data_IF_015100832063
#
_entry.id   IF_015100832063
#
_cell.length_a   1.000
_cell.length_b   1.000
_cell.length_c   1.000
_cell.angle_alpha   90.00
_cell.angle_beta   90.00
_cell.angle_gamma   90.00
#
_symmetry.space_group_name_H-M   'P 1'
#
loop_
_entity.id
_entity.type
_entity.pdbx_description
1 polymer ?
#
# COMPACT_ATOMS: atom_id res chain seq x y z
N UNK A 1 21.23 -22.18 -15.84
CA UNK A 1 20.09 -21.53 -16.28
C UNK A 1 18.96 -21.40 -15.44
N UNK A 2 18.39 -20.92 -14.30
CA UNK A 2 17.36 -21.35 -13.57
C UNK A 2 16.79 -19.75 -14.25
N UNK A 3 15.66 -20.32 -15.17
CA UNK A 3 14.52 -19.10 -15.46
C UNK A 3 13.37 -19.47 -14.42
N UNK A 4 13.43 -18.61 -13.26
CA UNK A 4 12.77 -18.33 -12.35
C UNK A 4 11.19 -17.59 -12.75
N UNK A 5 10.93 -17.61 -13.82
CA UNK A 5 9.84 -17.12 -14.55
C UNK A 5 9.02 -16.59 -13.30
N UNK A 6 8.76 -15.18 -12.90
CA UNK A 6 8.50 -14.55 -11.75
C UNK A 6 6.46 -14.52 -12.00
N UNK A 7 6.20 -15.98 -11.45
CA UNK A 7 4.89 -15.90 -11.37
C UNK A 7 3.78 -15.06 -10.72
N UNK A 8 3.33 -13.66 -11.54
CA UNK A 8 2.70 -12.67 -11.12
C UNK A 8 1.70 -13.59 -9.86
N UNK A 9 1.55 -13.50 -8.72
CA UNK A 9 -0.25 -13.72 -8.20
C UNK A 9 -0.95 -13.52 -8.80
N UNK A 10 -2.20 -14.44 -9.02
CA UNK A 10 -3.26 -13.78 -9.70
C UNK A 10 -4.04 -13.12 -8.83
N UNK A 11 -4.82 -12.11 -9.07
CA UNK A 11 -5.84 -11.51 -8.24
C UNK A 11 -7.03 -12.19 -8.02
N UNK A 12 -7.83 -12.08 -7.24
CA UNK A 12 -8.90 -12.40 -6.92
C UNK A 12 -10.00 -12.53 -8.46
N UNK A 13 -10.73 -13.22 -8.84
CA UNK A 13 -11.68 -13.09 -9.78
C UNK A 13 -12.79 -11.70 -10.06
N UNK A 14 -13.12 -11.15 -8.63
CA UNK A 14 -13.94 -10.30 -9.12
C UNK A 14 -13.21 -8.84 -8.96
N UNK A 15 -11.75 -8.67 -9.61
CA UNK A 15 -10.71 -7.31 -9.22
C UNK A 15 -10.03 -7.33 -10.49
N UNK A 16 -10.51 -8.69 -11.41
CA UNK A 16 -9.62 -8.47 -12.86
C UNK A 16 -8.19 -9.27 -13.01
N UNK A 17 -7.48 -8.48 -13.64
CA UNK A 17 -5.89 -8.70 -14.05
C UNK A 17 -4.81 -7.70 -13.63
N UNK A 18 -5.75 -6.15 -13.73
CA UNK A 18 -4.96 -5.07 -13.50
C UNK A 18 -4.89 -4.46 -12.40
N UNK A 19 -3.68 -4.94 -11.56
CA UNK A 19 -3.29 -4.26 -9.96
C UNK A 19 -3.42 -2.56 -9.99
N UNK A 20 -3.29 -1.72 -11.00
CA UNK A 20 -3.22 -0.79 -10.65
C UNK A 20 -4.76 -0.34 -10.51
N UNK A 21 -6.02 -1.01 -11.13
CA UNK A 21 -7.37 -1.07 -10.95
C UNK A 21 -7.28 -1.03 -9.71
N UNK A 22 -7.04 -2.47 -8.91
CA UNK A 22 -6.92 -3.51 -8.07
C UNK A 22 -6.57 -2.27 -6.71
N UNK A 23 -5.57 -1.64 -6.64
CA UNK A 23 -5.27 -1.03 -5.62
C UNK A 23 -6.08 0.28 -5.70
N UNK A 24 -6.33 0.87 -6.77
CA UNK A 24 -7.42 2.45 -6.65
C UNK A 24 -8.90 1.94 -5.71
N UNK A 25 -9.00 0.16 -6.41
CA UNK A 25 -10.77 -0.03 -5.76
C UNK A 25 -10.51 -0.52 -4.24
N UNK A 26 -9.34 -0.75 -4.02
CA UNK A 26 -8.74 -0.80 -2.55
C UNK A 26 -9.34 0.16 -1.54
N UNK A 27 -8.11 1.45 -1.99
CA UNK A 27 -8.46 2.25 -1.39
C UNK A 27 -9.85 3.21 -1.52
N UNK A 28 -10.64 2.62 -2.45
CA UNK A 28 -12.41 3.40 -2.85
C UNK A 28 -12.57 2.60 -1.55
N UNK A 29 -12.83 0.84 -1.62
CA UNK A 29 -13.65 0.28 -0.67
C UNK A 29 -13.28 0.59 1.06
N UNK A 30 -12.33 0.55 1.05
CA UNK A 30 -12.01 1.08 2.50
C UNK A 30 -12.09 2.44 3.15
N UNK A 31 -12.61 3.66 2.14
CA UNK A 31 -13.15 4.82 2.40
C UNK A 31 -11.37 5.83 2.94
N UNK A 32 -9.99 5.44 2.19
CA UNK A 32 -8.85 5.92 2.60
C UNK A 32 -8.63 7.06 1.95
N UNK A 33 -8.85 8.16 2.67
CA UNK A 33 -8.60 9.34 2.40
C UNK A 33 -7.54 9.87 1.93
N UNK A 34 -6.97 9.78 0.61
CA UNK A 34 -5.99 10.02 -0.67
C UNK A 34 -5.70 11.24 -0.58
N UNK A 35 -5.68 12.18 0.98
CA UNK A 35 -5.48 13.95 0.86
C UNK A 35 -4.54 13.80 2.28
N UNK A 36 -3.82 15.06 2.25
CA UNK A 36 -2.74 15.37 3.21
C UNK A 36 -2.27 17.02 2.94
N UNK A 37 -2.66 18.05 4.12
CA UNK A 37 -1.90 19.46 3.36
C UNK A 37 -2.81 20.28 2.53
N UNK A 38 -3.82 19.68 2.03
CA UNK A 38 -4.94 20.18 0.96
C UNK A 38 -4.62 19.67 -0.49
N UNK A 39 -3.76 18.92 -0.56
CA UNK A 39 -3.27 18.17 -1.44
C UNK A 39 -3.65 16.90 -1.88
N UNK A 40 -3.88 16.13 -3.13
CA UNK A 40 -4.62 14.83 -3.13
C UNK A 40 -3.11 14.34 -3.96
N UNK A 41 -3.06 13.14 -3.16
CA UNK A 41 -2.32 11.79 -3.25
C UNK A 41 -2.70 10.85 -4.04
N UNK A 42 -1.54 10.56 -4.91
CA UNK A 42 -1.66 9.67 -5.85
C UNK A 42 -1.25 7.84 -4.91
N UNK A 43 -2.40 6.65 -5.96
CA UNK A 43 -2.03 5.48 -5.06
C UNK A 43 -1.74 4.85 -6.69
N UNK A 44 -0.56 3.94 -6.61
CA UNK A 44 0.01 3.69 -8.21
C UNK A 44 0.63 1.96 -7.50
N UNK A 45 0.72 1.48 -8.38
CA UNK A 45 0.88 0.10 -8.47
C UNK A 45 2.37 0.26 -8.85
N UNK A 46 3.76 -0.42 -8.67
CA UNK A 46 4.49 0.00 -9.43
C UNK A 46 5.51 -1.54 -8.91
N UNK A 47 5.67 -1.80 -9.95
CA UNK A 47 6.18 -3.29 -10.19
C UNK A 47 7.80 -3.24 -10.20
N UNK A 48 8.20 -2.00 -10.09
CA UNK A 48 9.70 -1.98 -9.92
C UNK A 48 10.48 -2.17 -8.52
N UNK A 49 9.52 -1.90 -7.85
CA UNK A 49 9.74 -2.07 -6.28
C UNK A 49 10.22 -3.47 -6.21
N UNK A 50 11.22 -3.67 -5.17
CA UNK A 50 11.60 -5.06 -4.60
C UNK A 50 10.67 -5.64 -4.02
N UNK A 51 10.31 -7.13 -4.67
CA UNK A 51 9.18 -8.10 -4.11
C UNK A 51 9.33 -8.27 -2.45
N UNK A 52 10.54 -7.64 -1.73
CA UNK A 52 10.73 -7.86 -0.14
C UNK A 52 9.58 -7.11 0.08
N UNK A 53 9.59 -5.54 -0.49
CA UNK A 53 9.17 -4.15 -0.36
C UNK A 53 7.41 -4.37 -0.44
N UNK A 54 6.38 -3.92 0.69
CA UNK A 54 5.24 -3.75 0.37
C UNK A 54 4.11 -2.30 -0.05
N UNK A 55 5.39 -1.72 0.07
CA UNK A 55 4.58 0.22 -0.08
C UNK A 55 5.89 0.32 -0.43
N UNK A 56 6.25 2.29 -0.82
CA UNK A 56 7.22 3.33 -1.05
C UNK A 56 6.10 4.43 -1.34
N UNK A 57 6.73 5.44 -0.31
CA UNK A 57 6.71 6.76 -0.85
C UNK A 57 8.06 7.53 -0.24
N UNK A 58 8.12 8.25 -1.50
CA UNK A 58 9.80 9.08 -1.59
C UNK A 58 9.52 11.00 -1.04
N UNK A 59 10.16 10.84 -0.06
CA UNK A 59 10.58 12.40 0.14
C UNK A 59 10.74 13.25 -0.79
N UNK A 60 11.59 12.99 -1.93
CA UNK A 60 11.99 13.83 -3.33
C UNK A 60 10.61 14.07 -4.18
N UNK A 61 9.40 13.11 -4.12
CA UNK A 61 8.53 13.49 -4.48
C UNK A 61 7.13 13.94 -3.81
N UNK A 62 7.61 14.97 -3.07
CA UNK A 62 6.90 15.85 -1.46
C UNK A 62 5.47 14.78 -1.29
N UNK A 63 5.84 13.55 -0.78
CA UNK A 63 4.77 12.66 -0.17
C UNK A 63 3.87 12.49 -1.55
N UNK A 64 3.26 13.23 -2.58
CA UNK A 64 2.17 12.62 -3.67
C UNK A 64 2.40 11.48 -3.95
N UNK A 65 2.58 10.67 -4.10
CA UNK A 65 2.71 9.38 -4.41
C UNK A 65 3.02 8.24 -3.74
N UNK A 66 2.03 7.29 -3.73
CA UNK A 66 2.12 6.03 -2.58
C UNK A 66 2.70 4.91 -3.71
N UNK A 67 3.20 4.41 -3.51
CA UNK A 67 3.56 3.24 -4.76
C UNK A 67 2.96 1.62 -3.59
N UNK A 68 2.00 1.08 -4.44
CA UNK A 68 2.06 -0.18 -3.75
C UNK A 68 3.01 -1.29 -4.49
N UNK A 69 4.11 -1.71 -3.96
CA UNK A 69 4.74 -3.00 -4.58
C UNK A 69 4.27 -4.34 -4.78
N UNK A 70 5.24 -5.18 -5.47
CA UNK A 70 4.43 -6.35 -5.86
C UNK A 70 4.32 -7.31 -4.25
N UNK A 71 5.25 -6.83 -3.30
CA UNK A 71 5.59 -7.67 -1.76
C UNK A 71 3.85 -7.44 -1.23
N UNK A 72 2.61 -6.28 -1.90
CA UNK A 72 1.72 -6.54 -0.93
C UNK A 72 0.32 -7.99 -1.65
N UNK A 73 1.40 -8.48 -2.59
CA UNK A 73 0.29 -9.61 -3.65
C UNK A 73 1.18 -10.48 -3.18
N UNK A 74 1.52 -10.86 -1.75
CA UNK A 74 2.39 -12.44 -1.61
C UNK A 74 1.41 -13.34 -1.25
N UNK A 75 -0.17 -13.27 -0.95
CA UNK A 75 -1.45 -14.05 -0.79
C UNK A 75 -1.93 -14.01 -2.01
N UNK A 76 -2.62 -15.15 -2.09
CA UNK A 76 -4.04 -15.61 -3.17
C UNK A 76 -5.21 -15.38 -2.46
N UNK A 77 -5.33 -15.50 -0.87
CA UNK A 77 -6.52 -15.32 -0.22
C UNK A 77 -7.02 -14.05 -0.85
N UNK A 78 -8.19 -13.52 -0.88
CA UNK A 78 -8.69 -12.39 -1.53
C UNK A 78 -8.84 -11.63 -0.26
N UNK A 79 -9.21 -11.99 1.04
CA UNK A 79 -9.69 -10.88 2.14
C UNK A 79 -7.92 -11.02 2.45
N UNK A 80 -7.31 -11.68 2.56
CA UNK A 80 -5.97 -11.57 3.27
C UNK A 80 -5.46 -9.98 1.94
N UNK A 81 -5.19 -10.63 1.10
CA UNK A 81 -4.74 -9.88 -0.03
C UNK A 81 -5.24 -8.59 -0.32
N UNK A 82 -6.45 -8.31 -0.23
CA UNK A 82 -7.11 -7.02 0.35
C UNK A 82 -6.99 -6.58 1.42
N UNK A 83 -6.75 -7.14 2.65
CA UNK A 83 -6.32 -6.21 4.00
C UNK A 83 -4.91 -5.53 3.79
N UNK A 84 -4.14 -6.72 2.99
CA UNK A 84 -2.68 -6.35 3.08
C UNK A 84 -2.61 -5.06 1.64
N UNK A 85 -2.89 -4.97 1.21
CA UNK A 85 -2.79 -4.04 0.09
C UNK A 85 -3.21 -2.64 0.76
N UNK A 86 -4.65 -2.90 1.80
CA UNK A 86 -5.15 -1.98 2.28
C UNK A 86 -4.13 -1.06 3.51
N UNK A 87 -3.58 -1.90 3.73
CA UNK A 87 -2.57 -1.69 4.99
C UNK A 87 -1.44 -1.15 4.68
N UNK A 88 -1.20 -2.18 3.90
CA UNK A 88 0.74 -0.72 2.60
C UNK A 88 -0.05 0.64 2.16
N UNK A 89 -1.22 0.43 1.89
CA UNK A 89 -2.05 2.20 1.63
C UNK A 89 -2.32 3.20 2.95
N UNK A 90 -2.54 2.90 3.67
CA UNK A 90 -2.30 3.41 5.10
C UNK A 90 -1.49 3.46 5.57
N UNK A 91 -0.33 2.50 5.68
CA UNK A 91 1.09 2.71 6.28
C UNK A 91 1.89 3.74 5.32
N UNK A 92 1.59 3.75 4.34
CA UNK A 92 2.22 4.77 3.29
C UNK A 92 1.98 6.30 3.35
N UNK A 93 0.11 6.23 3.24
CA UNK A 93 -0.34 7.59 3.72
C UNK A 93 0.18 8.16 4.46
N UNK A 94 0.80 8.04 5.66
CA UNK A 94 1.23 8.24 7.04
C UNK A 94 2.48 8.93 6.38
N UNK A 95 3.14 8.10 5.78
CA UNK A 95 4.51 9.17 4.96
C UNK A 95 4.56 10.19 4.70
N UNK A 96 3.24 9.73 3.97
CA UNK A 96 3.01 10.78 2.49
C UNK A 96 2.77 12.12 3.39
N UNK A 97 1.93 11.93 4.29
CA UNK A 97 1.55 13.25 5.09
C UNK A 97 2.16 13.81 5.68
N UNK A 98 3.38 12.74 6.02
CA UNK A 98 4.37 13.86 7.32
C UNK A 98 5.74 14.62 6.48
N UNK A 99 5.87 13.66 5.17
CA UNK A 99 6.31 15.23 3.82
C UNK A 99 6.00 15.82 3.42
N UNK A 100 4.13 15.79 3.50
CA UNK A 100 3.58 17.01 3.08
C UNK A 100 3.45 17.91 4.17
N UNK A 101 3.75 17.77 5.39
CA UNK A 101 4.23 18.47 6.54
C UNK A 101 5.56 19.32 6.79
N UNK A 102 6.63 18.40 5.83
CA UNK A 102 8.00 18.21 5.83
C UNK A 102 8.66 17.96 6.97
N UNK A 103 7.87 16.94 7.85
CA UNK A 103 8.74 16.52 8.59
C UNK A 103 9.39 15.68 7.80
N UNK A 104 10.59 15.16 8.37
CA UNK A 104 11.79 14.29 8.37
C UNK A 104 11.30 13.01 9.16
N UNK A 105 11.19 11.15 8.45
CA UNK A 105 10.64 10.42 9.09
C UNK A 105 11.95 9.23 9.66
N UNK A 106 11.82 9.05 10.21
CA UNK A 106 13.40 8.08 10.66
C UNK A 106 12.64 6.43 10.44
N UNK A 107 12.91 5.52 9.93
CA UNK A 107 12.32 4.92 9.02
C UNK A 107 12.00 3.49 10.00
N UNK A 108 12.48 3.22 10.94
CA UNK A 108 12.61 2.25 11.56
C UNK A 108 11.61 1.38 12.77
N UNK A 109 10.78 2.73 13.65
CA UNK A 109 9.89 2.26 14.40
C UNK A 109 8.29 2.77 14.37
N UNK A 110 8.14 2.60 12.77
CA UNK A 110 6.70 3.27 12.51
C UNK A 110 6.06 2.11 11.75
N UNK A 111 6.59 1.14 11.56
CA UNK A 111 5.71 -0.40 10.78
C UNK A 111 4.84 -1.03 11.49
N UNK A 112 5.36 -1.05 12.45
CA UNK A 112 4.84 -2.49 13.29
C UNK A 112 3.28 -1.40 14.11
N UNK A 113 3.50 -0.25 14.87
CA UNK A 113 2.56 0.24 15.20
C UNK A 113 1.39 0.52 14.45
N UNK A 114 0.91 0.32 12.82
CA UNK A 114 0.48 1.21 12.29
C UNK A 114 -0.34 0.19 11.33
N UNK A 115 -0.14 -1.28 10.94
CA UNK A 115 -0.26 -2.51 11.00
C UNK A 115 -1.60 -2.76 11.69
N UNK A 116 -0.86 -3.21 13.40
CA UNK A 116 -1.60 -4.03 14.34
C UNK A 116 -2.87 -2.62 14.91
N UNK A 117 -2.74 -1.47 14.71
CA UNK A 117 -3.90 -0.65 14.54
C UNK A 117 -5.59 -0.27 13.64
N UNK A 118 -4.95 -0.92 12.38
CA UNK A 118 -5.06 -1.46 11.62
C UNK A 118 -6.29 -2.23 11.16
N UNK A 119 -5.51 -3.31 11.94
CA UNK A 119 -5.61 -4.81 11.67
C UNK A 119 -6.76 -4.96 12.78
N UNK A 120 -6.58 -4.19 14.20
CA UNK A 120 -7.90 -4.44 14.70
C UNK A 120 -9.04 -3.68 14.40
N UNK A 121 -8.90 -2.32 13.69
CA UNK A 121 -10.14 -1.99 13.06
C UNK A 121 -10.71 -2.64 12.25
N UNK A 122 -9.80 -3.13 10.96
CA UNK A 122 -10.71 -4.26 10.48
C UNK A 122 -11.60 -5.59 11.06
N UNK A 123 -10.53 -6.14 12.15
CA UNK A 123 -11.51 -7.08 13.14
C UNK A 123 -12.53 -6.54 14.15
N UNK A 124 -13.04 -5.56 13.92
CA UNK A 124 -13.53 -4.54 14.71
C UNK A 124 -13.58 -4.50 16.12
N UNK A 125 -12.31 -4.65 16.69
CA UNK A 125 -11.98 -4.70 17.76
C UNK A 125 -11.40 -3.02 18.32
N UNK A 126 -12.61 -2.28 19.14
CA UNK A 126 -12.13 -1.02 19.62
C UNK A 126 -11.28 -1.46 20.46
#
# INVERSE_FOLDING_TARGET
>A
MHNGGNKKTPLPYEYGTDRQEYVEQVAKKFGINLKGSGQKIQVIYDDTIDFTQEGLTKAKEGGLIIRVGPGSFKTSNPADLEANVANTIAHELRHARNYLKGLKIDDELDALASGEKLEAYIKGCK
#
